data_IF_981178961923
#
_entry.id   IF_981178961923
#
_cell.length_a   1.000
_cell.length_b   1.000
_cell.length_c   1.000
_cell.angle_alpha   90.00
_cell.angle_beta   90.00
_cell.angle_gamma   90.00
#
_symmetry.space_group_name_H-M   'P 1'
#
loop_
_entity.id
_entity.type
_entity.pdbx_description
1 polymer ?
#
# COMPACT_ATOMS: atom_id res chain seq x y z
N UNK A 1 -9.27 -3.71 8.37
CA UNK A 1 -9.08 -2.25 8.88
C UNK A 1 -9.72 -1.47 8.04
N UNK A 2 -11.37 -1.86 8.11
CA UNK A 2 -12.20 -0.40 7.24
C UNK A 2 -11.20 0.52 7.39
N UNK A 3 -10.84 1.30 6.19
CA UNK A 3 -11.15 2.94 6.01
C UNK A 3 -12.58 3.28 6.35
N UNK A 4 -13.01 2.88 7.63
CA UNK A 4 -14.37 3.70 7.93
C UNK A 4 -14.15 5.34 7.90
N UNK A 5 -14.32 6.00 6.46
CA UNK A 5 -14.51 7.77 6.52
C UNK A 5 -15.90 7.82 7.31
N UNK A 6 -16.06 7.76 8.53
CA UNK A 6 -17.32 8.44 9.17
C UNK A 6 -17.20 9.72 9.10
N UNK A 7 -17.95 10.01 8.19
CA UNK A 7 -18.47 11.20 8.60
C UNK A 7 -19.75 12.41 9.31
N UNK A 8 -18.87 12.08 10.51
CA UNK A 8 -19.59 12.55 11.28
C UNK A 8 -18.60 13.66 12.34
N UNK A 9 -19.30 14.95 11.92
CA UNK A 9 -19.47 16.11 13.06
C UNK A 9 -18.04 17.15 12.78
N UNK A 10 -18.42 18.65 12.65
CA UNK A 10 -18.17 19.46 11.57
C UNK A 10 -16.68 20.05 12.74
N UNK A 11 -15.20 19.15 12.49
CA UNK A 11 -14.36 20.26 13.72
C UNK A 11 -13.27 19.66 12.81
N UNK A 12 -12.05 20.75 11.32
CA UNK A 12 -11.38 19.88 10.86
C UNK A 12 -11.51 19.34 9.42
N UNK A 13 -11.80 20.20 8.26
CA UNK A 13 -11.14 19.83 7.20
C UNK A 13 -10.22 19.36 6.54
N UNK A 14 -9.88 18.08 6.04
CA UNK A 14 -9.30 16.93 6.08
C UNK A 14 -7.82 16.61 5.83
N UNK A 15 -6.75 16.43 6.58
CA UNK A 15 -5.62 15.97 6.17
C UNK A 15 -5.51 14.65 5.47
N UNK A 16 -5.56 14.91 4.08
CA UNK A 16 -5.20 13.46 3.43
C UNK A 16 -3.71 12.81 3.22
N UNK A 17 -3.70 12.16 4.61
CA UNK A 17 -2.34 11.27 3.81
C UNK A 17 -2.54 10.44 3.09
N UNK A 18 -2.00 10.43 1.60
CA UNK A 18 -1.70 9.73 0.46
C UNK A 18 -0.49 8.92 0.40
N UNK A 19 -0.25 7.94 1.29
CA UNK A 19 0.69 6.77 0.62
C UNK A 19 0.59 6.96 -0.70
N UNK A 20 1.44 6.64 -1.50
CA UNK A 20 1.13 6.47 -2.49
C UNK A 20 2.26 5.22 -2.98
N UNK A 21 1.27 3.97 -2.20
CA UNK A 21 0.73 2.55 -2.92
C UNK A 21 -0.43 3.12 -3.98
N UNK A 22 -0.11 2.67 -5.02
CA UNK A 22 -1.23 2.83 -6.19
C UNK A 22 -2.32 2.48 -5.77
N UNK A 23 -3.48 3.31 -5.08
CA UNK A 23 -4.65 2.42 -4.47
C UNK A 23 -5.28 3.25 -4.79
N UNK A 24 -6.68 2.58 -5.87
CA UNK A 24 -8.26 3.29 -6.56
C UNK A 24 -8.83 2.65 -5.77
N UNK A 25 -9.88 2.98 -4.90
CA UNK A 25 -11.15 2.10 -4.80
C UNK A 25 -12.59 2.97 -5.25
N UNK A 26 -12.98 2.30 -5.98
CA UNK A 26 -14.12 3.51 -7.08
C UNK A 26 -14.63 4.97 -7.17
N UNK A 27 -14.56 5.44 -7.86
CA UNK A 27 -15.70 5.88 -8.64
C UNK A 27 -15.42 5.88 -10.41
N UNK A 28 -16.66 5.88 -11.17
CA UNK A 28 -16.50 5.69 -12.34
C UNK A 28 -17.21 6.85 -13.12
N UNK A 29 -15.48 7.58 -13.20
CA UNK A 29 -15.45 8.75 -13.89
C UNK A 29 -13.84 8.55 -14.93
N UNK A 30 -13.37 7.59 -15.87
CA UNK A 30 -12.31 7.44 -16.85
C UNK A 30 -10.81 6.53 -15.93
N UNK A 31 -10.95 5.65 -16.03
CA UNK A 31 -9.95 4.61 -16.36
C UNK A 31 -8.42 4.83 -15.81
N UNK A 32 -7.82 5.68 -15.17
CA UNK A 32 -6.52 5.94 -15.21
C UNK A 32 -6.23 6.60 -13.96
N UNK A 33 -7.17 6.83 -12.40
CA UNK A 33 -6.62 7.74 -11.21
C UNK A 33 -5.70 7.08 -10.57
N UNK A 34 -4.06 8.09 -10.54
CA UNK A 34 -3.08 7.67 -9.70
C UNK A 34 -3.37 7.84 -8.26
N UNK A 35 -4.28 9.00 -8.06
CA UNK A 35 -4.48 9.84 -7.14
C UNK A 35 -5.98 9.28 -6.19
N UNK A 36 -5.71 8.83 -4.91
CA UNK A 36 -7.19 8.54 -3.94
C UNK A 36 -8.15 9.64 -4.20
N UNK A 37 -7.90 10.92 -4.25
CA UNK A 37 -8.75 12.26 -4.22
C UNK A 37 -9.35 12.05 -5.98
N UNK A 38 -8.47 12.02 -6.55
CA UNK A 38 -9.31 11.37 -8.19
C UNK A 38 -10.25 10.24 -8.01
N UNK A 39 -9.68 9.05 -7.47
CA UNK A 39 -10.48 8.09 -7.04
C UNK A 39 -12.18 8.12 -6.52
N UNK A 40 -11.88 8.83 -5.16
CA UNK A 40 -13.09 9.25 -4.80
C UNK A 40 -14.07 10.55 -4.99
N UNK A 41 -13.80 11.03 -6.68
CA UNK A 41 -14.55 12.21 -7.17
C UNK A 41 -14.00 13.15 -6.19
N UNK A 42 -13.35 13.12 -5.06
CA UNK A 42 -13.00 14.46 -4.09
C UNK A 42 -12.15 15.71 -4.99
N UNK A 43 -12.93 16.95 -4.89
CA UNK A 43 -11.69 17.60 -5.44
C UNK A 43 -10.90 18.16 -4.80
N UNK A 44 -9.50 18.49 -5.28
CA UNK A 44 -8.10 18.67 -4.96
C UNK A 44 -8.42 19.77 -4.07
N UNK A 45 -9.49 20.63 -4.34
CA UNK A 45 -9.74 21.73 -3.87
C UNK A 45 -10.27 21.66 -2.11
N UNK A 46 -10.95 20.71 -1.86
CA UNK A 46 -11.49 20.60 -0.86
C UNK A 46 -10.26 20.01 0.29
N UNK A 47 -9.20 19.78 -0.48
CA UNK A 47 -7.68 19.09 0.51
C UNK A 47 -6.77 20.25 1.16
N UNK A 48 -6.94 20.55 2.15
CA UNK A 48 -5.67 21.18 2.33
C UNK A 48 -3.99 20.85 2.20
N UNK A 49 -3.76 19.53 2.00
CA UNK A 49 -2.76 19.41 2.07
C UNK A 49 -2.50 17.49 1.53
N UNK A 50 -1.92 17.09 0.55
CA UNK A 50 -1.49 15.68 -0.17
C UNK A 50 0.40 15.60 0.42
N UNK A 51 -0.11 14.74 1.38
CA UNK A 51 1.45 14.25 1.63
C UNK A 51 1.87 12.70 0.81
N UNK A 52 3.02 12.51 0.43
CA UNK A 52 3.50 10.89 -0.20
C UNK A 52 5.04 10.44 0.12
N UNK A 53 4.77 8.85 0.29
CA UNK A 53 6.41 8.74 0.69
C UNK A 53 6.58 8.23 -1.49
N UNK A 54 8.12 8.63 -1.49
CA UNK A 54 8.63 8.44 -3.27
C UNK A 54 9.39 7.20 -3.07
N UNK A 55 9.38 6.13 -2.07
CA UNK A 55 10.02 4.99 -1.49
C UNK A 55 9.63 3.65 -2.34
N UNK A 56 8.04 3.62 -2.94
CA UNK A 56 7.63 2.53 -3.15
C UNK A 56 7.14 2.68 -4.65
N UNK A 57 6.03 3.51 -5.18
CA UNK A 57 5.87 3.53 -6.47
C UNK A 57 7.00 3.83 -7.38
N UNK A 58 7.87 5.27 -7.19
CA UNK A 58 9.13 5.64 -7.68
C UNK A 58 10.05 5.62 -7.21
N UNK A 59 10.58 4.03 -6.77
CA UNK A 59 11.83 3.78 -6.22
C UNK A 59 12.98 4.67 -5.68
N UNK A 60 13.01 5.83 -5.33
CA UNK A 60 13.37 6.47 -4.25
C UNK A 60 13.40 6.50 -2.86
N UNK A 61 13.87 7.77 -2.44
CA UNK A 61 13.49 7.92 -0.87
C UNK A 61 13.34 9.27 -0.57
N UNK A 62 12.59 9.18 0.85
CA UNK A 62 12.05 10.50 1.31
C UNK A 62 10.83 10.77 0.68
N UNK A 63 10.12 11.68 0.67
CA UNK A 63 8.39 11.95 0.49
C UNK A 63 8.60 13.82 -0.12
N UNK A 64 7.38 13.81 -0.47
CA UNK A 64 6.92 15.45 -0.99
C UNK A 64 5.32 15.71 -0.11
N UNK A 65 5.01 16.82 0.06
CA UNK A 65 3.98 17.37 0.13
C UNK A 65 3.39 18.34 -0.56
N UNK A 66 1.91 18.16 -1.37
CA UNK A 66 1.61 19.08 -1.62
C UNK A 66 0.57 19.91 -1.26
N UNK A 67 0.35 21.00 -1.27
CA UNK A 67 -0.72 22.30 -0.64
C UNK A 67 -0.80 23.42 -1.60
N UNK A 68 -1.62 24.02 -0.67
CA UNK A 68 -1.53 25.95 -1.17
C UNK A 68 -0.11 26.36 -0.85
N UNK A 69 0.19 27.22 -1.54
CA UNK A 69 1.72 27.77 -1.55
C UNK A 69 1.94 28.29 0.14
N UNK A 70 1.07 29.15 0.91
CA UNK A 70 1.20 29.48 2.05
C UNK A 70 1.28 28.21 2.88
N UNK A 71 0.44 27.20 3.15
CA UNK A 71 0.75 25.53 3.93
C UNK A 71 2.56 24.96 3.37
N UNK A 72 2.57 25.24 2.08
CA UNK A 72 3.96 24.35 2.00
C UNK A 72 5.25 25.67 2.20
N UNK A 73 4.83 26.98 2.00
CA UNK A 73 5.41 27.90 2.69
C UNK A 73 5.76 27.87 4.32
N UNK A 74 5.14 27.74 4.85
CA UNK A 74 4.87 27.40 6.46
C UNK A 74 5.84 26.30 6.91
N UNK A 75 5.86 24.80 6.07
CA UNK A 75 6.66 23.76 6.45
C UNK A 75 7.59 24.00 5.87
N UNK A 76 8.26 24.65 5.03
CA UNK A 76 9.66 24.94 4.61
C UNK A 76 10.09 26.14 5.45
N UNK A 77 9.82 27.08 6.26
CA UNK A 77 10.05 27.89 7.19
C UNK A 77 10.08 27.19 8.81
N UNK A 78 9.12 26.81 8.95
CA UNK A 78 8.71 26.25 10.49
C UNK A 78 8.88 24.68 10.58
N UNK A 79 8.97 23.86 9.55
CA UNK A 79 9.23 22.93 9.74
C UNK A 79 10.32 21.78 10.05
N UNK A 80 11.03 21.63 11.46
CA UNK A 80 12.07 21.42 11.91
C UNK A 80 12.56 20.33 11.05
N UNK A 81 12.20 18.86 10.37
CA UNK A 81 12.86 17.91 10.07
C UNK A 81 12.70 18.57 8.29
N UNK A 82 12.37 19.40 7.83
CA UNK A 82 13.20 20.06 6.34
C UNK A 82 14.26 21.21 6.64
N UNK A 83 14.30 22.06 7.68
CA UNK A 83 15.38 23.03 8.19
C UNK A 83 16.33 22.10 8.59
N UNK A 84 16.36 21.63 9.34
CA UNK A 84 17.49 20.64 10.13
C UNK A 84 17.91 19.11 9.69
N UNK A 85 17.34 18.79 7.99
CA UNK A 85 17.61 17.82 7.78
C UNK A 85 18.81 18.10 6.10
N UNK A 86 19.08 17.32 5.74
CA UNK A 86 19.83 17.54 4.51
C UNK A 86 18.83 16.99 3.49
N UNK A 87 19.56 17.64 2.24
CA UNK A 87 18.11 17.42 0.92
C UNK A 87 18.75 16.28 0.65
N UNK A 88 17.67 15.68 -0.35
CA UNK A 88 17.63 14.66 -1.23
C UNK A 88 18.44 14.26 -2.41
N UNK A 89 19.90 13.57 -1.97
CA UNK A 89 20.88 13.70 -3.40
C UNK A 89 20.16 13.57 -4.60
N UNK A 90 20.79 14.62 -5.18
CA UNK A 90 20.38 14.98 -6.81
C UNK A 90 20.21 13.92 -7.53
N UNK A 91 21.02 12.80 -7.42
CA UNK A 91 20.43 11.43 -8.31
C UNK A 91 19.25 10.64 -7.48
N UNK A 92 19.08 11.02 -6.49
CA UNK A 92 17.52 10.01 -5.83
C UNK A 92 16.37 11.13 -6.22
N UNK A 93 16.59 12.45 -6.46
CA UNK A 93 15.67 13.20 -7.02
C UNK A 93 15.44 13.39 -8.13
N UNK A 94 16.38 12.71 -9.33
CA UNK A 94 15.97 12.51 -10.87
C UNK A 94 15.66 11.25 -10.96
N UNK A 95 16.12 9.76 -10.42
CA UNK A 95 15.05 8.84 -10.33
C UNK A 95 13.71 8.75 -9.61
N UNK A 96 13.13 10.11 -8.84
CA UNK A 96 11.68 9.94 -8.30
C UNK A 96 11.17 10.68 -9.62
N UNK A 97 11.51 11.82 -10.27
CA UNK A 97 10.89 12.46 -11.50
C UNK A 97 11.26 11.58 -12.73
N UNK A 98 12.33 10.71 -13.12
CA UNK A 98 11.74 9.86 -13.93
C UNK A 98 10.67 8.50 -13.74
N UNK A 99 10.62 8.41 -12.70
CA UNK A 99 9.96 7.60 -12.29
C UNK A 99 8.07 8.17 -12.16
N UNK A 100 8.08 9.51 -11.84
CA UNK A 100 6.99 10.17 -12.14
C UNK A 100 6.33 10.08 -13.77
N UNK A 101 7.59 10.66 -14.82
CA UNK A 101 7.57 10.59 -15.91
C UNK A 101 7.12 9.64 -16.73
N UNK A 102 7.19 8.47 -16.25
CA UNK A 102 6.93 7.03 -16.70
C UNK A 102 5.61 6.69 -16.22
N UNK A 103 5.30 7.26 -15.14
CA UNK A 103 3.85 6.54 -14.63
C UNK A 103 2.41 7.26 -15.46
N UNK A 104 3.10 8.53 -16.04
CA UNK A 104 2.33 9.43 -16.55
C UNK A 104 2.44 9.05 -18.22
N UNK A 105 3.56 8.45 -18.64
CA UNK A 105 3.61 8.41 -19.90
C UNK A 105 3.06 6.80 -20.36
N UNK A 106 2.65 5.87 -19.42
CA UNK A 106 2.71 4.78 -19.55
C UNK A 106 1.46 3.99 -18.27
N UNK A 107 0.42 4.95 -18.23
CA UNK A 107 -0.44 5.15 -17.41
C UNK A 107 -1.37 3.37 -17.36
N UNK A 108 -1.02 2.40 -18.32
CA UNK A 108 -1.45 0.69 -18.11
C UNK A 108 -0.78 0.70 -17.29
N UNK A 109 0.36 0.79 -16.81
CA UNK A 109 1.00 0.01 -15.98
C UNK A 109 0.10 0.61 -14.28
N UNK A 110 -0.38 1.45 -13.85
CA UNK A 110 -1.39 1.29 -12.98
C UNK A 110 -2.73 0.53 -12.95
N UNK A 111 -3.10 0.33 -14.26
CA UNK A 111 -4.21 -0.69 -14.41
C UNK A 111 -3.62 -1.92 -14.39
N UNK A 112 -2.68 -2.08 -14.99
CA UNK A 112 -2.22 -3.87 -14.77
C UNK A 112 -2.27 -3.70 -13.63
N UNK A 113 -1.40 -3.46 -12.38
CA UNK A 113 -0.94 -3.97 -11.59
C UNK A 113 -2.36 -3.87 -10.18
N UNK A 114 -3.41 -2.91 -10.98
CA UNK A 114 -4.93 -2.95 -10.02
C UNK A 114 -5.48 -4.44 -10.51
N UNK A 115 -5.16 -4.62 -11.55
CA UNK A 115 -6.05 -6.22 -12.33
C UNK A 115 -5.29 -7.28 -11.23
N UNK A 116 -3.70 -7.48 -11.06
CA UNK A 116 -3.61 -8.43 -10.63
C UNK A 116 -3.54 -8.21 -8.96
N UNK A 117 -3.72 -7.05 -8.22
CA UNK A 117 -4.49 -6.64 -7.22
C UNK A 117 -5.88 -7.58 -7.36
N UNK A 118 -6.70 -7.47 -7.72
CA UNK A 118 -7.60 -7.76 -7.70
C UNK A 118 -7.73 -9.21 -7.42
N UNK A 119 -7.09 -9.47 -8.75
CA UNK A 119 -6.52 -11.27 -9.08
C UNK A 119 -6.76 -12.10 -7.80
N UNK A 120 -5.54 -11.47 -7.32
CA UNK A 120 -4.57 -12.22 -6.19
C UNK A 120 -5.62 -12.11 -4.57
N UNK A 121 -6.46 -10.54 -4.53
CA UNK A 121 -7.03 -10.61 -3.58
C UNK A 121 -8.11 -11.45 -3.50
N UNK A 122 -8.95 -11.93 -5.09
CA UNK A 122 -9.69 -13.21 -5.07
C UNK A 122 -9.25 -14.57 -4.42
N UNK A 123 -8.18 -14.82 -5.41
CA UNK A 123 -7.44 -15.90 -4.98
C UNK A 123 -7.21 -15.86 -3.84
N UNK A 124 -6.37 -15.11 -2.84
CA UNK A 124 -6.13 -15.24 -1.44
C UNK A 124 -7.16 -15.58 -0.78
N UNK A 125 -8.37 -14.78 -0.86
CA UNK A 125 -9.87 -15.20 -0.47
C UNK A 125 -10.63 -16.60 -0.30
N UNK A 126 -10.57 -17.05 -1.59
CA UNK A 126 -10.38 -18.28 -2.34
C UNK A 126 -9.78 -19.40 -1.56
N UNK A 127 -8.57 -18.86 -1.66
CA UNK A 127 -7.51 -20.23 -0.71
C UNK A 127 -7.58 -20.36 0.70
N UNK A 128 -8.42 -19.30 1.21
CA UNK A 128 -7.96 -18.94 2.68
C UNK A 128 -9.60 -19.79 3.25
N UNK A 129 -11.25 -19.73 2.15
CA UNK A 129 -12.00 -20.00 2.78
C UNK A 129 -12.08 -21.81 3.33
N UNK A 130 -12.31 -21.70 4.09
CA UNK A 130 -11.94 -22.94 5.95
C UNK A 130 -10.92 -22.82 6.26
N UNK A 131 -10.20 -22.01 6.11
CA UNK A 131 -8.94 -21.91 7.26
C UNK A 131 -9.26 -20.87 8.17
N UNK A 132 -7.83 -20.18 8.88
CA UNK A 132 -8.54 -19.51 9.80
C UNK A 132 -7.00 -18.36 9.54
N UNK A 133 -6.66 -18.42 8.01
CA UNK A 133 -6.18 -17.33 7.48
C UNK A 133 -7.23 -16.08 6.89
N UNK A 134 -7.21 -14.90 6.96
CA UNK A 134 -7.84 -13.61 6.71
C UNK A 134 -6.73 -13.05 5.73
N UNK A 135 -7.02 -12.70 4.97
CA UNK A 135 -6.79 -11.36 3.91
C UNK A 135 -7.15 -10.41 3.77
N UNK A 136 -6.47 -9.26 4.29
CA UNK A 136 -7.16 -8.25 5.29
C UNK A 136 -6.10 -6.86 3.58
N UNK A 137 -7.58 -5.87 3.90
CA UNK A 137 -7.18 -5.38 2.63
C UNK A 137 -8.22 -4.72 1.63
N UNK A 138 -7.99 -3.63 0.87
CA UNK A 138 -9.44 -3.56 -0.19
C UNK A 138 -8.59 -4.30 -1.37
N UNK A 139 -9.70 -4.65 -1.84
CA UNK A 139 -9.74 -5.88 -3.48
C UNK A 139 -8.88 -5.20 -4.38
N UNK A 140 -8.99 -3.52 -4.88
CA UNK A 140 -7.67 -2.73 -5.27
C UNK A 140 -6.25 -2.54 -4.99
N UNK A 141 -6.45 -2.18 -3.81
CA UNK A 141 -4.95 -2.80 -3.32
C UNK A 141 -3.73 -3.00 -3.70
N UNK A 142 -2.79 -2.59 -3.81
CA UNK A 142 -1.75 -3.78 -4.54
C UNK A 142 -0.84 -4.26 -3.33
N UNK A 143 -1.00 -3.82 -1.94
CA UNK A 143 -0.51 -4.47 -0.89
C UNK A 143 -1.48 -5.31 -0.14
N UNK A 144 -1.66 -6.23 0.47
CA UNK A 144 -2.84 -7.25 0.93
C UNK A 144 -1.67 -7.83 1.92
N UNK A 145 -2.54 -8.01 3.68
CA UNK A 145 -2.01 -8.25 4.40
C UNK A 145 -2.97 -9.58 4.94
N UNK A 146 -2.05 -10.51 4.78
CA UNK A 146 -2.56 -11.64 5.40
C UNK A 146 -2.38 -12.15 7.09
N UNK A 147 -3.68 -12.20 7.38
CA UNK A 147 -3.65 -12.28 9.04
C UNK A 147 -3.97 -13.62 9.27
N UNK A 148 -3.44 -14.43 10.47
CA UNK A 148 -3.65 -15.23 10.64
C UNK A 148 -4.88 -15.13 12.65
N UNK A 149 -6.19 -15.54 12.13
CA UNK A 149 -7.03 -15.40 13.31
C UNK A 149 -7.23 -16.79 14.37
N UNK A 150 -6.59 -16.80 15.32
CA UNK A 150 -6.13 -18.19 15.91
C UNK A 150 -4.87 -17.68 17.12
N UNK A 151 -4.97 -18.79 18.63
CA UNK A 151 -3.91 -19.07 18.91
C UNK A 151 -2.07 -18.74 18.49
N UNK A 152 -1.18 -18.35 19.15
CA UNK A 152 -0.15 -18.14 18.15
C UNK A 152 0.50 -17.87 16.54
N UNK A 153 -0.43 -16.93 16.54
CA UNK A 153 -0.83 -15.82 15.05
C UNK A 153 0.83 -16.06 14.40
N UNK A 154 1.77 -15.14 15.58
CA UNK A 154 3.04 -14.72 15.12
C UNK A 154 4.03 -15.79 14.49
N UNK A 155 3.66 -17.13 14.94
CA UNK A 155 4.59 -18.44 14.84
C UNK A 155 4.31 -18.80 13.42
N UNK A 156 2.51 -18.91 13.51
CA UNK A 156 2.02 -19.14 12.23
C UNK A 156 2.47 -18.61 10.98
N UNK A 157 2.07 -17.79 11.11
CA UNK A 157 2.73 -16.05 10.34
C UNK A 157 4.32 -16.16 9.79
N UNK A 158 4.93 -16.61 10.84
CA UNK A 158 6.52 -17.22 10.68
C UNK A 158 6.93 -18.36 9.91
N UNK A 159 6.17 -19.62 9.98
CA UNK A 159 6.48 -20.69 9.27
C UNK A 159 5.76 -20.71 7.81
N UNK A 160 4.32 -19.86 7.51
CA UNK A 160 4.11 -19.60 6.44
C UNK A 160 5.08 -19.00 5.31
N UNK A 161 5.49 -17.86 5.58
CA UNK A 161 7.10 -17.02 5.13
C UNK A 161 7.63 -17.96 4.92
N UNK A 162 8.61 -18.76 6.09
CA UNK A 162 9.59 -19.62 5.82
C UNK A 162 9.35 -20.56 4.56
N UNK A 163 8.03 -21.51 4.97
CA UNK A 163 7.88 -22.10 3.94
C UNK A 163 7.32 -21.73 2.58
N UNK A 164 7.01 -20.76 2.06
CA UNK A 164 6.93 -19.90 1.12
C UNK A 164 8.20 -19.54 0.43
N UNK A 165 9.31 -19.32 1.08
CA UNK A 165 10.48 -19.28 1.13
C UNK A 165 11.51 -20.41 0.07
N UNK A 166 11.55 -21.31 1.05
CA UNK A 166 12.11 -22.68 1.29
C UNK A 166 11.02 -23.31 0.11
N UNK A 167 10.12 -23.34 -0.21
CA UNK A 167 9.82 -24.68 -1.03
C UNK A 167 9.21 -23.50 -2.72
N UNK A 168 8.58 -22.95 -2.23
CA UNK A 168 8.43 -22.29 -3.31
C UNK A 168 9.29 -20.79 -4.29
N UNK A 169 10.20 -20.53 -3.28
CA UNK A 169 11.21 -19.44 -3.75
C UNK A 169 10.37 -17.95 -3.51
N UNK A 170 8.98 -17.98 -2.73
CA UNK A 170 8.42 -16.39 -2.60
C UNK A 170 8.91 -15.83 -1.63
N UNK A 171 9.19 -14.37 -1.46
CA UNK A 171 9.50 -13.88 -0.43
C UNK A 171 8.17 -13.09 0.15
N UNK A 172 7.70 -13.09 1.12
CA UNK A 172 6.85 -11.91 1.64
C UNK A 172 7.38 -11.73 2.81
N UNK A 173 7.25 -10.38 3.59
CA UNK A 173 7.50 -9.91 4.62
C UNK A 173 6.59 -9.89 6.06
N UNK A 174 7.29 -9.87 7.04
CA UNK A 174 6.43 -9.84 8.24
C UNK A 174 6.27 -8.71 8.92
N UNK A 175 4.82 -8.10 9.31
CA UNK A 175 4.78 -6.75 10.08
C UNK A 175 4.68 -6.85 11.60
N UNK A 176 5.73 -6.67 12.03
CA UNK A 176 5.56 -7.17 13.27
C UNK A 176 5.58 -5.60 14.30
N UNK A 177 5.01 -5.68 15.12
CA UNK A 177 4.50 -4.26 15.79
C UNK A 177 4.68 -4.20 17.29
N UNK A 178 5.32 -3.85 17.84
CA UNK A 178 5.81 -2.97 19.66
C UNK A 178 4.37 -3.29 20.50
N UNK A 179 3.68 -4.15 21.15
CA UNK A 179 2.46 -4.21 21.64
C UNK A 179 2.21 -3.21 22.20
N UNK A 180 3.55 -2.91 23.14
CA UNK A 180 3.55 -1.85 24.20
C UNK A 180 3.79 -0.23 23.70
N UNK A 181 4.22 -0.16 22.47
CA UNK A 181 4.38 1.24 21.99
C UNK A 181 2.85 1.77 21.24
N UNK A 182 2.48 0.78 20.46
CA UNK A 182 0.92 0.54 19.64
C UNK A 182 -0.15 1.63 20.58
N UNK A 183 -0.74 2.25 20.35
CA UNK A 183 -1.55 3.27 20.48
C UNK A 183 -3.38 2.70 20.76
N UNK A 184 -2.73 1.86 19.53
CA UNK A 184 -4.08 1.12 18.96
C UNK A 184 -3.46 -0.66 19.00
N UNK A 185 -4.14 -1.34 19.18
CA UNK A 185 -3.80 -3.20 18.53
C UNK A 185 -3.80 -3.58 17.02
N UNK A 186 -2.78 -3.40 16.74
CA UNK A 186 -2.52 -3.59 15.40
C UNK A 186 -2.27 -5.54 15.38
N UNK A 187 -2.99 -6.15 14.29
CA UNK A 187 -2.87 -7.43 14.07
C UNK A 187 -1.44 -8.05 13.01
N UNK A 188 -0.70 -8.57 14.14
CA UNK A 188 0.52 -9.40 13.51
C UNK A 188 -0.24 -9.83 12.10
N UNK A 189 0.81 -9.30 10.92
CA UNK A 189 0.31 -9.96 9.56
C UNK A 189 1.91 -10.31 8.62
N UNK A 190 1.51 -11.05 7.45
CA UNK A 190 2.51 -10.95 6.52
C UNK A 190 1.98 -10.00 5.20
N UNK A 191 2.82 -9.17 4.95
CA UNK A 191 2.43 -8.14 3.62
C UNK A 191 3.01 -9.09 2.08
N UNK A 192 2.10 -8.94 1.33
CA UNK A 192 2.22 -9.61 0.08
C UNK A 192 1.73 -8.27 -0.90
N UNK A 193 3.11 -7.86 -1.50
CA UNK A 193 3.10 -6.90 -2.53
C UNK A 193 3.23 -7.40 -3.90
N UNK A 194 1.88 -6.80 -4.81
CA UNK A 194 1.90 -7.03 -6.27
C UNK A 194 2.18 -5.73 -7.49
N UNK A 195 3.14 -5.61 -8.40
CA UNK A 195 3.53 -4.89 -9.02
C UNK A 195 3.49 -4.98 -10.27
N UNK A 196 3.54 -3.94 -10.90
CA UNK A 196 3.07 -3.92 -12.23
C UNK A 196 3.96 -4.97 -13.35
N UNK A 197 5.20 -5.09 -13.71
CA UNK A 197 5.80 -6.15 -13.81
C UNK A 197 5.59 -7.52 -14.15
N UNK A 198 4.88 -8.28 -12.97
CA UNK A 198 4.56 -9.36 -12.41
C UNK A 198 4.29 -10.00 -14.21
N UNK A 199 4.34 -11.03 -14.15
CA UNK A 199 3.48 -12.31 -15.04
C UNK A 199 2.33 -12.92 -14.37
N UNK A 200 1.00 -12.93 -15.21
CA UNK A 200 0.51 -14.35 -14.95
C UNK A 200 0.53 -15.28 -14.44
N UNK A 201 1.42 -16.55 -15.23
CA UNK A 201 1.93 -17.27 -14.33
C UNK A 201 2.97 -17.37 -12.77
N UNK A 202 3.46 -16.22 -12.86
CA UNK A 202 4.01 -15.86 -11.26
C UNK A 202 2.59 -15.59 -10.16
N UNK A 203 1.88 -15.01 -10.55
CA UNK A 203 0.63 -14.77 -10.14
C UNK A 203 -0.13 -15.94 -9.98
N UNK A 204 -0.31 -17.30 -10.58
CA UNK A 204 -0.63 -18.11 -10.37
C UNK A 204 0.18 -19.46 -9.97
N UNK A 205 1.40 -19.33 -9.80
CA UNK A 205 2.02 -20.07 -9.40
C UNK A 205 2.05 -19.42 -7.55
N UNK A 206 2.11 -18.03 -7.55
CA UNK A 206 1.97 -17.54 -5.73
C UNK A 206 0.76 -18.20 -5.36
N UNK A 207 -0.75 -17.57 -5.90
CA UNK A 207 -1.96 -18.26 -5.37
C UNK A 207 -1.49 -19.82 -5.26
N UNK A 208 -1.08 -20.54 -6.37
CA UNK A 208 -1.47 -21.92 -5.72
C UNK A 208 -0.64 -22.15 -4.73
N UNK A 209 0.99 -21.86 -4.56
CA UNK A 209 1.71 -21.82 -3.31
C UNK A 209 1.23 -21.84 -1.97
N UNK A 210 1.05 -20.95 -1.98
CA UNK A 210 -0.16 -19.95 -0.71
C UNK A 210 -1.38 -20.73 -0.55
N UNK A 211 -1.68 -21.59 -1.50
CA UNK A 211 -2.85 -22.25 -1.32
C UNK A 211 -2.18 -24.00 -0.66
N UNK A 212 -1.34 -24.18 -1.23
CA UNK A 212 -0.82 -25.41 -0.67
C UNK A 212 0.22 -24.82 0.95
N UNK A 213 0.80 -23.69 1.08
CA UNK A 213 1.32 -23.71 2.30
C UNK A 213 0.23 -23.48 3.41
N UNK A 214 -0.99 -23.30 3.14
CA UNK A 214 -2.09 -22.53 4.13
C UNK A 214 -2.86 -24.12 4.09
N UNK A 215 -3.06 -24.94 3.33
CA UNK A 215 -3.61 -25.91 3.85
C UNK A 215 -2.41 -27.19 4.63
N UNK A 216 -1.73 -26.73 4.90
CA UNK A 216 -0.91 -27.90 5.57
C UNK A 216 -0.57 -27.38 7.14
N UNK A 217 -0.92 -25.81 7.16
CA UNK A 217 -0.46 -25.16 8.35
C UNK A 217 -1.65 -25.02 9.48
#
# INVERSE_FOLDING_TARGET
>A
MEIHLRYEKPFCKGLIKVEILACAEKANVMGSSISVTEHFGVPIHDVDMVMASLENALASTGGFCVGRSYVVGHQRLSGLGYCFSASLPPLLATAANEGLRIINEEPDRVTRVQRFAVVIHRGLSAAFEGTNFIVQGVELSPMKHIIYDGEEAEKKLDQLVAKLFDEAAIMITRARYLEHEEMLPVLPSARLMVQSEMTEHEIEHALSAIAKAVAEL
#
